data_IF_436899010488
#
_entry.id   IF_436899010488
#
_cell.length_a   1.000
_cell.length_b   1.000
_cell.length_c   1.000
_cell.angle_alpha   90.00
_cell.angle_beta   90.00
_cell.angle_gamma   90.00
#
_symmetry.space_group_name_H-M   'P 1'
#
loop_
_entity.id
_entity.type
_entity.pdbx_description
1 polymer ?
#
# COMPACT_ATOMS: atom_id res chain seq x y z
N UNK A 1 1.89 -46.66 3.26
CA UNK A 1 2.37 -46.37 1.69
C UNK A 1 0.97 -44.84 1.52
N UNK A 2 0.76 -43.84 1.65
CA UNK A 2 -0.12 -42.92 0.92
C UNK A 2 0.22 -42.38 -0.87
N UNK A 3 -0.49 -43.00 -1.31
CA UNK A 3 -0.83 -42.42 -2.77
C UNK A 3 -0.61 -41.41 -2.88
N UNK A 4 0.29 -40.77 -3.85
CA UNK A 4 0.21 -39.16 -4.13
C UNK A 4 -1.01 -39.18 -5.49
N UNK A 5 -1.53 -38.47 -5.11
CA UNK A 5 -2.86 -38.09 -6.37
C UNK A 5 -2.50 -36.56 -6.97
N UNK A 6 -1.61 -36.83 -7.73
CA UNK A 6 -0.88 -35.61 -9.06
C UNK A 6 -2.27 -35.53 -9.61
N UNK A 7 -3.25 -34.17 -9.46
CA UNK A 7 -3.85 -33.61 -10.28
C UNK A 7 -3.30 -32.53 -11.46
N UNK A 8 -3.02 -32.84 -12.81
CA UNK A 8 -2.80 -31.88 -13.13
C UNK A 8 -3.55 -30.67 -13.77
N UNK A 9 -3.04 -29.53 -13.15
CA UNK A 9 -4.14 -28.29 -13.46
C UNK A 9 -3.85 -27.49 -14.08
N UNK A 10 -4.13 -26.27 -15.37
CA UNK A 10 -3.72 -25.49 -15.87
C UNK A 10 -3.80 -24.35 -15.55
N UNK A 11 -3.03 -23.60 -15.71
CA UNK A 11 -2.25 -21.97 -15.54
C UNK A 11 -3.08 -21.35 -14.30
N UNK A 12 -2.64 -21.87 -12.99
CA UNK A 12 -3.19 -20.87 -11.76
C UNK A 12 -2.17 -19.43 -12.30
N UNK A 13 -2.74 -18.55 -11.90
CA UNK A 13 -2.25 -17.08 -11.75
C UNK A 13 -1.56 -17.34 -10.36
N UNK A 14 -0.15 -16.46 -9.83
CA UNK A 14 0.74 -16.84 -9.25
C UNK A 14 0.00 -16.11 -7.99
N UNK A 15 -1.02 -14.98 -7.69
CA UNK A 15 -1.79 -14.79 -6.77
C UNK A 15 -2.52 -15.98 -6.17
N UNK A 16 -3.17 -16.82 -7.02
CA UNK A 16 -3.71 -17.87 -6.80
C UNK A 16 -3.38 -19.35 -6.41
N UNK A 17 -2.04 -19.52 -6.61
CA UNK A 17 -0.84 -19.99 -5.97
C UNK A 17 -0.37 -19.76 -4.84
N UNK A 18 -0.14 -18.59 -4.18
CA UNK A 18 0.00 -17.87 -3.46
C UNK A 18 -0.97 -17.97 -2.29
N UNK A 19 -2.43 -17.66 -2.78
CA UNK A 19 -3.75 -17.76 -1.26
C UNK A 19 -3.98 -19.40 -0.91
N UNK A 20 -3.15 -20.51 -2.11
CA UNK A 20 -3.45 -21.45 -1.76
C UNK A 20 -2.31 -22.38 -0.32
N UNK A 21 -1.31 -21.28 -0.43
CA UNK A 21 -0.12 -21.90 0.16
C UNK A 21 -0.26 -21.38 1.76
N UNK A 22 -1.22 -19.99 1.60
CA UNK A 22 -1.32 -19.50 2.65
C UNK A 22 -2.32 -20.24 3.50
N UNK A 23 -3.59 -20.90 2.33
CA UNK A 23 -4.74 -21.78 3.69
C UNK A 23 -3.98 -22.68 3.64
N UNK A 24 -3.52 -23.32 3.11
CA UNK A 24 -2.26 -24.68 3.85
C UNK A 24 -1.81 -24.29 4.82
N UNK A 25 -0.90 -23.83 4.88
CA UNK A 25 -0.41 -23.22 6.41
C UNK A 25 -0.84 -22.98 7.55
N UNK A 26 -1.40 -22.12 7.38
CA UNK A 26 -2.63 -21.74 8.51
C UNK A 26 -3.40 -23.42 8.56
N UNK A 27 -4.38 -23.61 7.79
CA UNK A 27 -4.69 -24.89 7.99
C UNK A 27 -4.30 -25.56 8.41
N UNK A 28 -2.83 -26.45 7.89
CA UNK A 28 -1.93 -27.56 9.16
C UNK A 28 -1.31 -26.72 10.51
N UNK A 29 -1.94 -26.04 10.72
CA UNK A 29 -1.33 -25.43 12.11
C UNK A 29 -2.67 -25.77 13.20
N UNK A 30 -3.62 -26.28 12.57
CA UNK A 30 -5.21 -26.43 13.49
C UNK A 30 -5.35 -24.97 13.71
N UNK A 31 -7.29 -25.52 14.38
CA UNK A 31 -8.28 -24.62 13.92
C UNK A 31 -8.05 -23.21 14.53
N UNK A 32 -6.99 -23.51 15.65
CA UNK A 32 -6.76 -22.13 16.45
C UNK A 32 -5.86 -21.11 15.40
N UNK A 33 -5.45 -21.43 14.24
CA UNK A 33 -4.52 -20.64 13.86
C UNK A 33 -5.09 -19.54 12.97
N UNK A 34 -4.60 -18.09 13.29
CA UNK A 34 -4.53 -16.72 12.75
C UNK A 34 -3.72 -16.60 11.44
N UNK A 35 -3.81 -15.89 10.24
CA UNK A 35 -3.01 -15.31 9.42
C UNK A 35 -2.98 -13.89 9.97
N UNK A 36 -1.93 -13.56 10.09
CA UNK A 36 -1.32 -12.16 11.06
C UNK A 36 -0.42 -11.39 10.18
N UNK A 37 0.13 -10.10 10.43
CA UNK A 37 0.96 -9.22 9.94
C UNK A 37 1.05 -9.27 8.28
N UNK A 38 2.50 -9.46 7.51
CA UNK A 38 2.28 -9.62 6.16
C UNK A 38 1.20 -10.47 5.56
N UNK A 39 1.22 -11.52 5.97
CA UNK A 39 0.07 -12.37 5.45
C UNK A 39 -1.59 -12.10 5.42
N UNK A 40 -1.43 -11.16 6.60
CA UNK A 40 -3.24 -10.49 6.69
C UNK A 40 -3.55 -9.58 5.70
N UNK A 41 -2.29 -8.79 5.78
CA UNK A 41 -1.68 -7.49 4.62
C UNK A 41 -2.33 -8.05 3.07
N UNK A 42 -1.69 -9.29 3.06
CA UNK A 42 -1.69 -9.96 1.96
C UNK A 42 -3.23 -10.08 1.26
N UNK A 43 -3.46 -10.93 2.30
CA UNK A 43 -5.29 -11.55 1.96
C UNK A 43 -5.98 -10.26 2.03
N UNK A 44 -5.95 -8.73 2.95
CA UNK A 44 -6.59 -7.84 2.77
C UNK A 44 -6.83 -7.26 1.45
N UNK A 45 -5.53 -7.12 1.12
CA UNK A 45 -4.78 -6.56 -0.42
C UNK A 45 -4.34 -5.22 0.16
N UNK A 46 -3.85 -4.89 1.22
CA UNK A 46 -3.13 -3.84 1.58
C UNK A 46 -1.86 -3.80 1.75
N UNK A 47 -1.43 -2.62 0.34
CA UNK A 47 -0.17 -2.31 -0.28
C UNK A 47 0.74 -1.55 1.07
N UNK A 48 2.06 -1.75 0.40
CA UNK A 48 3.02 -0.75 1.86
C UNK A 48 4.47 -1.84 1.72
N UNK A 49 4.21 -3.09 1.72
CA UNK A 49 4.61 -4.42 2.23
C UNK A 49 5.57 -4.66 1.26
N UNK A 50 7.03 -4.93 1.05
CA UNK A 50 7.89 -5.47 0.42
C UNK A 50 7.07 -7.08 0.18
N UNK A 51 7.27 -7.48 -1.30
CA UNK A 51 7.06 -8.89 -1.49
C UNK A 51 7.93 -9.81 -0.84
N UNK A 52 7.36 -10.86 0.29
CA UNK A 52 8.08 -11.74 0.55
C UNK A 52 7.21 -13.20 0.46
N UNK A 53 8.45 -14.79 0.37
CA UNK A 53 7.99 -15.66 0.47
C UNK A 53 7.25 -15.90 1.85
N UNK A 54 7.60 -15.40 2.89
CA UNK A 54 6.87 -15.62 4.45
C UNK A 54 5.21 -15.78 4.53
N UNK A 55 4.89 -16.71 5.55
CA UNK A 55 3.71 -16.98 5.86
C UNK A 55 3.95 -16.90 7.01
N UNK A 56 3.15 -15.74 7.97
CA UNK A 56 2.89 -15.37 9.17
C UNK A 56 1.51 -15.48 9.65
N UNK A 57 2.02 -16.82 10.56
CA UNK A 57 1.09 -17.28 11.30
C UNK A 57 0.57 -16.99 13.03
N UNK A 58 -0.20 -16.71 13.92
CA UNK A 58 -0.36 -16.77 15.05
C UNK A 58 -1.19 -17.95 15.46
N UNK A 59 -0.58 -18.36 16.37
CA UNK A 59 -1.17 -19.33 17.45
C UNK A 59 -2.14 -19.06 18.71
N UNK A 60 -2.84 -18.83 19.11
CA UNK A 60 -2.85 -18.56 20.84
C UNK A 60 -2.45 -19.80 21.51
N UNK A 61 -1.47 -18.89 23.09
CA UNK A 61 -1.20 -19.68 24.03
C UNK A 61 0.25 -19.99 23.85
N UNK A 62 1.01 -20.37 25.27
CA UNK A 62 2.19 -21.08 24.86
C UNK A 62 2.34 -22.35 24.99
N UNK A 63 1.77 -22.26 23.44
CA UNK A 63 2.13 -24.50 22.88
C UNK A 63 3.74 -23.81 22.94
N UNK A 64 4.61 -25.09 23.78
CA UNK A 64 6.22 -25.22 24.19
C UNK A 64 6.56 -25.95 22.56
N UNK A 65 6.87 -25.76 21.70
CA UNK A 65 7.90 -25.96 20.88
C UNK A 65 7.66 -26.83 19.83
N UNK A 66 8.53 -27.37 18.97
CA UNK A 66 8.76 -27.63 17.97
C UNK A 66 8.02 -28.27 16.68
N UNK A 67 7.10 -28.04 15.69
CA UNK A 67 6.83 -28.81 14.53
C UNK A 67 8.79 -28.11 13.89
N UNK A 68 8.79 -29.90 13.61
CA UNK A 68 10.59 -29.44 12.79
C UNK A 68 9.72 -29.42 11.23
N UNK A 69 10.28 -27.50 11.20
CA UNK A 69 9.34 -26.72 10.35
C UNK A 69 9.77 -27.43 9.12
N UNK A 70 9.66 -27.84 7.78
CA UNK A 70 10.15 -28.30 6.50
C UNK A 70 9.89 -27.11 5.68
N UNK A 71 9.01 -26.08 5.96
CA UNK A 71 8.70 -25.50 5.59
C UNK A 71 9.78 -23.76 5.56
N UNK A 72 10.67 -23.47 4.97
CA UNK A 72 11.95 -22.35 5.74
C UNK A 72 10.91 -20.77 6.19
N UNK A 73 10.05 -20.66 4.48
CA UNK A 73 8.86 -19.52 4.59
C UNK A 73 7.79 -19.62 5.69
N UNK A 74 7.55 -20.51 6.67
CA UNK A 74 6.69 -20.44 7.59
C UNK A 74 6.81 -19.65 9.18
N UNK A 75 6.52 -18.51 8.98
CA UNK A 75 6.77 -17.78 10.11
C UNK A 75 5.58 -18.00 11.53
N UNK A 76 5.78 -18.58 12.37
CA UNK A 76 4.95 -18.32 13.58
C UNK A 76 5.47 -17.76 14.91
N UNK A 77 4.28 -16.45 14.87
CA UNK A 77 4.33 -15.49 15.88
C UNK A 77 3.04 -16.06 17.34
N UNK A 78 3.17 -15.69 18.66
CA UNK A 78 2.14 -16.01 19.82
C UNK A 78 1.61 -14.10 19.78
N UNK A 79 0.25 -14.07 19.42
CA UNK A 79 -0.45 -12.83 19.64
C UNK A 79 -1.35 -13.54 20.39
N UNK A 80 -1.50 -11.92 21.68
CA UNK A 80 -3.27 -11.89 22.18
C UNK A 80 -3.71 -11.76 21.52
N UNK A 81 -5.03 -12.27 20.79
CA UNK A 81 -6.02 -11.95 20.06
C UNK A 81 -7.32 -12.23 20.66
N UNK A 82 -8.00 -11.09 20.86
CA UNK A 82 -9.83 -11.11 20.94
C UNK A 82 -10.54 -11.58 20.36
N UNK A 83 -11.40 -12.34 20.08
CA UNK A 83 -12.35 -12.67 19.02
C UNK A 83 -12.53 -12.12 18.13
N UNK A 84 -12.90 -10.76 18.59
CA UNK A 84 -12.99 -9.21 17.42
C UNK A 84 -12.23 -9.13 16.77
N UNK A 85 -10.53 -9.06 16.98
CA UNK A 85 -9.69 -9.02 16.33
C UNK A 85 -9.45 -10.02 14.68
N UNK A 86 -10.18 -10.80 15.15
CA UNK A 86 -10.01 -12.32 14.00
C UNK A 86 -11.34 -12.06 13.09
N UNK A 87 -10.95 -12.55 11.54
CA UNK A 87 -12.10 -12.57 10.79
C UNK A 87 -11.86 -13.40 10.07
N UNK A 88 -12.78 -13.70 8.93
CA UNK A 88 -12.59 -15.08 7.88
C UNK A 88 -12.06 -14.24 6.41
N UNK A 89 -11.23 -14.62 5.96
CA UNK A 89 -11.15 -14.34 4.22
C UNK A 89 -11.21 -15.10 3.50
N UNK A 90 -11.85 -15.35 2.66
CA UNK A 90 -11.34 -16.26 1.41
C UNK A 90 -11.36 -17.47 2.16
N UNK A 91 -11.86 -18.32 3.32
CA UNK A 91 -11.76 -19.25 4.10
C UNK A 91 -10.49 -19.77 4.80
N UNK A 92 -9.95 -18.43 4.71
CA UNK A 92 -9.05 -18.13 5.40
C UNK A 92 -8.95 -17.37 7.43
N UNK A 93 -8.79 -18.07 8.50
CA UNK A 93 -8.96 -16.87 9.92
C UNK A 93 -7.85 -15.86 9.44
N UNK A 94 -8.34 -15.03 9.67
CA UNK A 94 -7.31 -13.97 9.38
C UNK A 94 -7.10 -12.30 11.00
N UNK A 95 -6.25 -11.79 11.16
CA UNK A 95 -6.28 -10.46 11.87
C UNK A 95 -7.31 -9.60 11.11
N UNK A 96 -8.18 -8.91 11.74
CA UNK A 96 -8.95 -7.98 11.13
C UNK A 96 -8.39 -6.76 10.61
N UNK A 97 -8.83 -5.31 9.49
CA UNK A 97 -7.90 -4.78 8.90
C UNK A 97 -6.92 -4.07 10.26
N UNK A 98 -8.39 -3.37 10.95
CA UNK A 98 -7.79 -2.53 12.35
C UNK A 98 -6.18 -3.29 12.39
N UNK A 99 -6.96 -4.33 12.98
CA UNK A 99 -5.73 -5.08 14.06
C UNK A 99 -4.83 -5.03 12.80
N UNK A 100 -4.59 -5.77 11.78
CA UNK A 100 -3.25 -6.10 10.88
C UNK A 100 -2.55 -4.82 10.91
N UNK A 101 -3.30 -3.15 10.73
CA UNK A 101 -2.45 -2.32 10.41
C UNK A 101 -1.77 -2.17 11.73
N UNK A 102 -2.53 -1.78 13.24
CA UNK A 102 -1.59 -1.57 14.11
C UNK A 102 -0.32 -2.57 14.78
N UNK A 103 -0.67 -4.33 14.29
CA UNK A 103 0.59 -4.88 14.57
C UNK A 103 1.51 -4.81 13.66
N UNK A 104 1.57 -4.21 12.56
CA UNK A 104 2.26 -3.54 11.25
C UNK A 104 3.09 -2.66 11.55
N UNK A 105 2.47 -1.38 12.13
CA UNK A 105 2.67 0.08 12.36
C UNK A 105 4.22 -0.02 13.61
N UNK A 106 3.60 -1.12 14.50
CA UNK A 106 4.91 -1.39 15.47
C UNK A 106 6.46 -1.85 14.75
N UNK A 107 6.02 -2.23 13.60
CA UNK A 107 7.44 -3.52 12.67
C UNK A 107 8.25 -2.35 11.83
N UNK A 108 7.58 -1.63 11.02
CA UNK A 108 8.24 -0.98 10.15
C UNK A 108 8.41 1.15 10.69
N UNK A 109 9.48 1.07 9.10
CA UNK A 109 9.61 2.65 9.56
C UNK A 109 8.22 3.49 8.71
N UNK A 110 8.63 4.58 9.02
CA UNK A 110 7.59 5.60 8.11
C UNK A 110 6.69 5.19 6.94
N UNK A 111 7.77 5.27 6.26
CA UNK A 111 7.53 5.41 4.46
C UNK A 111 6.17 3.79 4.20
N UNK A 112 6.27 2.75 4.71
CA UNK A 112 5.71 1.40 4.88
C UNK A 112 5.04 1.52 5.54
N UNK A 113 4.59 2.58 6.56
CA UNK A 113 3.81 2.63 8.24
C UNK A 113 2.41 3.56 7.38
N UNK A 114 2.62 4.21 6.47
CA UNK A 114 2.19 5.64 5.93
C UNK A 114 0.98 4.76 4.81
N UNK A 115 2.17 4.52 3.68
CA UNK A 115 1.44 3.39 2.85
C UNK A 115 0.53 2.33 3.56
N UNK A 116 0.70 1.47 4.26
CA UNK A 116 -0.36 0.58 5.09
C UNK A 116 -1.47 1.11 5.48
N UNK A 117 -1.72 2.10 5.92
CA UNK A 117 -2.95 3.48 6.32
C UNK A 117 -3.40 3.69 5.22
N UNK A 118 -2.62 4.35 4.23
CA UNK A 118 -3.17 5.28 3.30
C UNK A 118 -3.97 3.37 2.72
N UNK A 119 -2.98 2.48 1.89
CA UNK A 119 -4.20 2.03 0.82
C UNK A 119 -5.10 0.76 1.79
N UNK A 120 -5.31 0.99 3.16
CA UNK A 120 -6.21 0.37 3.91
C UNK A 120 -7.86 1.48 3.99
N UNK A 121 -7.21 2.55 4.06
CA UNK A 121 -8.24 3.89 3.92
C UNK A 121 -8.99 3.80 2.41
N UNK A 122 -8.06 3.64 0.98
CA UNK A 122 -8.26 3.65 -0.36
C UNK A 122 -9.27 2.77 -0.68
N UNK A 123 -9.02 1.42 0.00
CA UNK A 123 -9.77 0.35 -0.25
C UNK A 123 -10.98 0.03 0.47
N UNK A 124 -10.79 1.16 1.72
CA UNK A 124 -12.50 1.26 2.48
C UNK A 124 -12.40 -0.03 3.46
N UNK A 125 -11.54 -0.68 3.90
CA UNK A 125 -10.97 -1.44 4.89
C UNK A 125 -11.15 -1.34 6.17
N UNK A 126 -11.00 0.12 6.36
CA UNK A 126 -11.71 1.04 7.45
C UNK A 126 -11.63 2.23 7.18
N UNK A 127 -12.38 3.36 7.73
CA UNK A 127 -12.50 4.55 7.70
C UNK A 127 -11.70 5.46 8.35
N UNK A 128 -11.62 6.79 7.77
CA UNK A 128 -10.97 8.05 8.72
C UNK A 128 -11.17 7.84 10.44
N UNK A 129 -12.43 7.82 11.05
CA UNK A 129 -13.35 7.65 12.33
C UNK A 129 -12.60 6.56 12.52
N UNK A 130 -12.40 5.00 12.10
CA UNK A 130 -11.53 4.03 12.68
C UNK A 130 -10.16 4.45 12.62
N UNK A 131 -9.44 5.48 12.67
CA UNK A 131 -7.86 5.57 12.53
C UNK A 131 -8.44 5.94 14.60
N UNK A 132 -8.92 6.01 15.65
CA UNK A 132 -9.01 6.01 16.68
C UNK A 132 -8.66 4.77 17.38
N UNK A 133 -9.34 3.61 16.61
CA UNK A 133 -9.29 2.13 16.75
C UNK A 133 -8.06 1.30 16.90
N UNK A 134 -6.93 2.08 15.49
CA UNK A 134 -5.74 1.41 15.48
C UNK A 134 -4.74 2.34 16.42
N UNK A 135 -5.17 3.59 16.55
CA UNK A 135 -3.91 3.85 17.71
C UNK A 135 -4.57 3.63 19.51
N UNK A 136 -5.69 3.13 19.68
CA UNK A 136 -5.88 2.46 20.83
C UNK A 136 -5.12 0.92 20.85
N UNK A 137 -4.85 0.30 19.84
CA UNK A 137 -4.06 -0.98 19.69
C UNK A 137 -2.77 -0.87 20.09
N UNK A 138 -2.51 0.20 19.89
CA UNK A 138 -0.76 1.11 19.70
C UNK A 138 -0.96 1.01 21.25
N UNK A 139 -1.45 1.68 22.12
CA UNK A 139 -1.29 2.15 23.09
C UNK A 139 -0.56 1.24 24.08
N UNK A 140 0.34 1.64 24.41
CA UNK A 140 1.27 1.27 25.60
C UNK A 140 1.86 -0.35 24.81
N UNK A 141 2.51 0.10 23.76
CA UNK A 141 3.49 -1.29 22.92
C UNK A 141 4.73 -0.33 22.50
N UNK A 142 5.95 -0.67 22.71
CA UNK A 142 6.92 -0.35 21.80
C UNK A 142 6.95 0.21 20.35
N UNK A 143 7.29 1.41 20.38
CA UNK A 143 7.12 2.12 19.05
C UNK A 143 5.66 2.45 18.42
N UNK A 144 4.75 2.98 19.66
CA UNK A 144 3.48 3.44 20.19
C UNK A 144 3.46 4.77 19.12
N UNK A 145 4.49 5.55 19.92
CA UNK A 145 4.86 6.82 19.84
C UNK A 145 4.98 7.36 18.70
N UNK A 146 5.94 6.86 17.72
CA UNK A 146 5.92 7.01 16.04
C UNK A 146 5.25 6.31 15.47
N UNK A 147 4.52 5.31 15.74
CA UNK A 147 3.05 4.95 14.95
C UNK A 147 1.98 5.48 14.69
N UNK A 148 1.75 6.16 16.30
CA UNK A 148 0.95 7.55 16.25
C UNK A 148 1.10 8.84 15.31
N UNK A 149 2.53 9.56 14.98
CA UNK A 149 2.88 10.54 14.33
C UNK A 149 2.17 9.95 13.25
N UNK A 150 2.67 8.49 12.71
CA UNK A 150 2.72 8.33 11.23
C UNK A 150 1.01 8.19 10.78
N UNK A 151 0.15 7.77 11.68
CA UNK A 151 -1.12 7.87 11.31
C UNK A 151 -1.75 8.92 11.12
N UNK A 152 -1.38 10.22 11.60
CA UNK A 152 -1.87 11.33 11.46
C UNK A 152 -1.14 11.47 9.75
N UNK A 153 -0.08 11.60 9.23
CA UNK A 153 0.29 11.77 8.17
C UNK A 153 -0.33 10.80 6.68
N UNK A 154 -1.73 10.07 7.06
CA UNK A 154 -2.04 9.36 5.82
C UNK A 154 -3.30 10.14 5.71
N UNK A 155 -3.47 9.63 4.09
CA UNK A 155 -4.21 10.47 3.17
C UNK A 155 -4.60 9.05 2.29
N UNK A 156 -5.88 8.53 2.65
CA UNK A 156 -6.61 7.76 1.99
C UNK A 156 -6.91 7.88 0.65
N UNK A 157 -6.38 9.27 -0.05
CA UNK A 157 -6.56 9.49 -1.55
C UNK A 157 -5.40 8.76 -2.48
N UNK A 158 -4.64 8.59 -1.73
CA UNK A 158 -3.57 7.43 -2.64
C UNK A 158 -3.52 6.61 -2.92
N UNK A 159 -3.99 5.78 -3.84
CA UNK A 159 -4.08 4.62 -5.13
C UNK A 159 -2.95 3.97 -4.53
N UNK A 160 -1.92 3.86 -4.39
CA UNK A 160 -0.61 2.82 -4.43
C UNK A 160 0.49 3.87 -3.38
N UNK A 161 1.78 2.90 -3.11
CA UNK A 161 2.02 3.00 -2.15
C UNK A 161 3.33 4.22 -2.77
N UNK A 162 3.25 4.09 -4.37
CA UNK A 162 4.40 4.72 -4.80
C UNK A 162 3.74 6.26 -4.35
N UNK A 163 2.27 6.45 -4.94
CA UNK A 163 2.04 7.94 -4.78
C UNK A 163 2.20 8.15 -3.22
N UNK A 164 1.77 7.74 -2.41
CA UNK A 164 2.39 7.80 -1.03
C UNK A 164 3.86 8.39 -0.66
N UNK A 165 4.56 7.39 -1.11
CA UNK A 165 6.35 7.47 -1.52
C UNK A 165 6.56 9.41 -1.78
N UNK A 166 5.94 9.17 -3.08
CA UNK A 166 6.42 10.67 -3.63
C UNK A 166 5.34 11.67 -2.85
N UNK A 167 4.43 11.26 -2.62
CA UNK A 167 3.81 12.31 -1.26
C UNK A 167 4.63 12.77 -0.17
N UNK A 168 5.10 11.92 0.36
CA UNK A 168 6.23 12.03 1.78
C UNK A 168 7.06 12.55 1.32
N UNK A 169 8.06 12.45 0.21
CA UNK A 169 9.13 13.23 -0.05
C UNK A 169 9.10 14.64 -0.37
N UNK A 170 7.60 14.75 -1.17
CA UNK A 170 7.01 16.22 -1.35
C UNK A 170 7.33 17.25 -0.28
N UNK A 171 6.32 16.58 1.23
CA UNK A 171 5.80 17.19 2.46
C UNK A 171 7.16 16.99 3.14
N UNK A 172 8.47 15.99 2.91
CA UNK A 172 9.85 16.11 3.38
C UNK A 172 10.60 17.24 2.93
N UNK A 173 10.59 17.48 2.04
CA UNK A 173 11.01 18.43 0.89
C UNK A 173 10.52 19.79 1.35
N UNK A 174 9.66 19.96 1.64
CA UNK A 174 9.12 21.54 1.76
C UNK A 174 8.08 21.77 0.37
N UNK A 175 7.75 20.88 -0.42
CA UNK A 175 6.86 21.42 -1.42
C UNK A 175 5.55 20.34 -1.59
N UNK A 176 5.00 20.52 -0.46
CA UNK A 176 3.63 19.34 0.06
C UNK A 176 2.63 19.19 -1.24
N UNK A 177 1.90 18.66 -2.05
CA UNK A 177 1.08 19.39 -2.78
C UNK A 177 -0.21 19.77 -2.29
N UNK A 178 -0.72 20.37 -2.98
CA UNK A 178 -2.20 21.07 -2.42
C UNK A 178 -3.37 20.20 -2.10
N UNK A 179 -3.48 18.76 -3.25
CA UNK A 179 -4.46 17.71 -3.31
C UNK A 179 -3.41 16.75 -4.01
N UNK A 180 -4.40 15.14 -3.41
CA UNK A 180 -4.21 14.10 -4.11
C UNK A 180 -5.17 13.62 -5.15
N UNK A 181 -5.02 12.92 -6.16
CA UNK A 181 -5.99 12.80 -7.24
C UNK A 181 -6.45 14.07 -8.10
N UNK A 182 -5.98 14.74 -8.30
CA UNK A 182 -6.59 16.25 -9.18
C UNK A 182 -6.99 15.58 -10.56
N UNK A 183 -8.28 16.13 -10.44
CA UNK A 183 -9.17 16.31 -12.01
C UNK A 183 -8.61 17.20 -12.69
N UNK A 184 -8.12 17.48 -13.99
CA UNK A 184 -7.84 17.88 -14.62
C UNK A 184 -9.08 18.28 -15.64
N UNK A 185 -9.80 19.31 -15.86
CA UNK A 185 -10.87 19.43 -16.73
C UNK A 185 -10.64 20.74 -17.69
N UNK A 186 -10.86 20.87 -18.56
CA UNK A 186 -10.80 21.68 -19.81
C UNK A 186 -11.91 22.94 -19.60
N UNK A 187 -12.10 23.69 -20.72
CA UNK A 187 -12.83 25.52 -20.22
C UNK A 187 -14.46 24.66 -20.65
N UNK A 188 -14.82 23.50 -20.76
CA UNK A 188 -16.18 22.60 -21.31
C UNK A 188 -16.96 21.78 -19.96
N UNK A 189 -15.49 21.48 -19.03
CA UNK A 189 -15.65 20.89 -17.63
C UNK A 189 -15.40 19.25 -18.10
N UNK A 190 -15.07 19.41 -19.57
CA UNK A 190 -14.44 17.82 -19.74
C UNK A 190 -13.58 17.08 -19.22
N UNK A 191 -13.48 15.92 -18.44
CA UNK A 191 -12.29 15.29 -17.48
C UNK A 191 -11.13 14.92 -18.62
N UNK A 192 -9.88 15.46 -18.60
CA UNK A 192 -8.79 15.85 -19.32
C UNK A 192 -7.80 14.63 -19.11
N UNK A 193 -7.70 14.33 -17.43
CA UNK A 193 -6.94 13.62 -16.91
C UNK A 193 -6.95 13.78 -15.22
N UNK A 194 -6.61 12.41 -14.17
CA UNK A 194 -6.63 13.15 -12.99
C UNK A 194 -4.62 12.48 -12.61
N UNK A 195 -4.38 13.69 -11.86
CA UNK A 195 -2.70 13.59 -11.41
C UNK A 195 -2.77 13.10 -10.32
N UNK A 196 -1.94 12.81 -10.00
CA UNK A 196 -1.68 11.92 -8.26
C UNK A 196 -1.64 12.65 -7.42
N UNK A 197 -0.47 14.00 -7.32
CA UNK A 197 0.03 14.95 -6.86
C UNK A 197 -0.46 16.22 -7.65
N UNK A 198 -0.99 17.55 -7.11
CA UNK A 198 -1.09 18.67 -7.78
C UNK A 198 -0.79 19.67 -6.54
N UNK A 199 -0.46 20.58 -7.68
CA UNK A 199 -0.11 22.36 -7.07
C UNK A 199 -1.18 23.15 -7.84
N UNK A 200 -2.67 23.60 -7.97
CA UNK A 200 -3.45 23.99 -8.41
C UNK A 200 -3.00 25.03 -9.33
N UNK A 201 -2.90 26.13 -8.10
CA UNK A 201 -2.54 27.19 -8.14
C UNK A 201 -1.31 27.61 -9.29
N UNK A 202 -0.60 26.48 -9.68
CA UNK A 202 0.50 26.26 -10.23
C UNK A 202 0.54 25.71 -11.81
N UNK A 203 -0.49 25.17 -11.59
CA UNK A 203 -0.81 24.11 -13.02
C UNK A 203 0.19 23.43 -13.11
N UNK A 204 0.06 22.68 -11.80
CA UNK A 204 1.23 21.70 -11.75
C UNK A 204 0.52 20.21 -11.19
N UNK A 205 1.05 19.12 -12.09
CA UNK A 205 0.95 17.92 -11.50
C UNK A 205 1.86 16.57 -11.39
N UNK A 206 2.01 15.63 -10.52
CA UNK A 206 2.84 14.98 -10.73
C UNK A 206 2.25 13.61 -10.81
N UNK A 207 2.98 12.48 -11.48
CA UNK A 207 2.24 11.24 -11.93
C UNK A 207 3.09 10.26 -10.91
N UNK A 208 3.07 9.18 -10.43
CA UNK A 208 3.68 8.13 -9.98
C UNK A 208 4.14 7.13 -10.51
N UNK A 209 3.79 6.73 -11.60
CA UNK A 209 4.66 5.82 -12.81
C UNK A 209 4.87 5.00 -11.70
N UNK A 210 4.23 3.14 -11.52
CA UNK A 210 4.53 2.01 -11.43
C UNK A 210 5.25 1.41 -12.57
N UNK A 211 6.66 0.54 -12.35
CA UNK A 211 7.34 0.25 -13.69
C UNK A 211 6.65 -1.15 -14.52
N UNK A 212 5.57 -1.17 -13.78
CA UNK A 212 4.38 -2.11 -14.58
C UNK A 212 3.53 -1.48 -15.45
N UNK A 213 3.71 -0.28 -16.40
CA UNK A 213 3.35 -0.34 -17.77
C UNK A 213 3.02 -1.21 -18.38
N UNK A 214 2.65 -2.20 -18.15
CA UNK A 214 3.09 -3.77 -19.62
C UNK A 214 1.57 -3.30 -19.91
N UNK A 215 1.13 -2.34 -20.40
CA UNK A 215 0.26 -1.90 -21.42
C UNK A 215 0.32 -2.38 -22.97
N UNK A 216 -1.07 -2.72 -23.42
CA UNK A 216 -0.95 -3.12 -24.90
C UNK A 216 -0.57 -1.69 -25.23
N UNK A 217 -0.25 -1.94 -26.55
CA UNK A 217 0.08 -0.58 -27.46
C UNK A 217 -1.25 0.46 -27.59
N UNK A 218 -2.30 -0.21 -27.57
CA UNK A 218 -3.52 0.70 -26.62
C UNK A 218 -3.48 1.20 -25.92
N UNK A 219 -3.17 0.87 -24.43
CA UNK A 219 -3.21 1.85 -23.51
C UNK A 219 -1.82 2.99 -23.12
N UNK A 220 -0.80 2.34 -23.92
CA UNK A 220 0.34 3.56 -24.35
C UNK A 220 -0.32 4.41 -25.26
N UNK A 221 -0.63 4.62 -26.34
CA UNK A 221 -1.52 5.63 -27.09
C UNK A 221 -2.57 5.87 -26.77
N UNK A 222 -3.38 5.77 -25.58
CA UNK A 222 -4.40 6.40 -24.74
C UNK A 222 -3.70 7.34 -23.82
N UNK A 223 -3.04 6.92 -23.48
CA UNK A 223 -1.86 7.57 -22.73
C UNK A 223 -0.97 8.65 -22.77
N UNK A 224 -0.45 8.71 -24.68
CA UNK A 224 0.14 9.76 -25.01
C UNK A 224 -1.17 10.75 -25.38
N UNK A 225 -2.20 10.79 -25.77
CA UNK A 225 -3.47 11.35 -26.07
C UNK A 225 -3.95 11.70 -24.99
N UNK A 226 -3.79 12.03 -23.46
CA UNK A 226 -3.87 11.99 -22.40
C UNK A 226 -2.90 13.22 -22.27
N UNK A 227 -1.50 12.94 -22.21
CA UNK A 227 -0.64 13.30 -21.93
C UNK A 227 -0.78 14.88 -22.90
N UNK A 228 -0.89 14.58 -24.07
CA UNK A 228 -1.02 15.78 -25.32
C UNK A 228 -2.38 16.85 -24.47
N UNK A 229 -3.48 16.17 -24.10
CA UNK A 229 -5.08 17.09 -23.62
C UNK A 229 -3.74 18.14 -22.19
N UNK A 230 -3.49 17.46 -21.46
CA UNK A 230 -3.30 18.13 -20.44
C UNK A 230 -1.67 19.60 -20.46
N UNK A 231 -0.90 18.67 -21.75
CA UNK A 231 -0.35 20.10 -21.84
C UNK A 231 -1.01 21.12 -22.52
N UNK A 232 -1.96 20.68 -23.84
CA UNK A 232 -2.80 21.97 -24.04
C UNK A 232 -3.65 22.88 -23.04
N UNK A 233 -3.71 21.95 -21.79
CA UNK A 233 -4.93 23.01 -21.13
C UNK A 233 -3.86 23.88 -19.99
N UNK A 234 -2.46 23.76 -20.53
CA UNK A 234 -1.28 24.31 -19.95
C UNK A 234 -0.94 23.67 -18.53
N UNK A 235 -0.79 22.90 -18.15
CA UNK A 235 -0.48 22.02 -17.08
C UNK A 235 1.04 21.56 -17.60
N UNK A 236 1.77 21.32 -16.49
CA UNK A 236 3.12 21.09 -16.17
C UNK A 236 2.75 19.52 -15.95
N UNK A 237 3.68 18.66 -16.51
CA UNK A 237 3.22 16.78 -15.38
C UNK A 237 5.14 16.80 -15.63
N UNK A 238 4.65 16.00 -14.65
CA UNK A 238 6.51 15.46 -13.83
C UNK A 238 5.81 14.15 -13.46
N UNK A 239 7.05 13.28 -13.96
CA UNK A 239 6.72 11.37 -13.62
C UNK A 239 7.81 11.15 -12.81
N UNK A 240 7.42 10.38 -11.53
CA UNK A 240 7.97 9.67 -10.71
C UNK A 240 8.22 8.23 -10.75
N UNK A 241 9.40 8.04 -10.77
CA UNK A 241 9.22 6.36 -10.72
C UNK A 241 9.37 5.61 -9.04
N UNK A 242 9.60 4.08 -8.79
CA UNK A 242 9.70 4.29 -7.20
C UNK A 242 11.19 4.11 -6.85
N UNK A 243 12.44 3.92 -8.47
CA UNK A 243 13.84 4.63 -8.33
C UNK A 243 13.87 5.85 -7.53
N UNK A 244 12.89 7.04 -7.99
CA UNK A 244 12.73 7.93 -7.36
C UNK A 244 12.84 8.72 -6.28
N UNK A 245 11.41 7.83 -5.65
CA UNK A 245 11.65 7.60 -4.33
C UNK A 245 12.59 7.30 -3.69
N UNK A 246 13.78 6.62 -4.08
CA UNK A 246 14.88 6.29 -3.07
C UNK A 246 15.76 7.64 -3.05
N UNK A 247 15.62 8.42 -3.78
CA UNK A 247 16.86 9.30 -3.56
C UNK A 247 15.68 10.52 -3.21
N UNK A 248 15.86 10.96 -1.76
CA UNK A 248 15.37 11.68 -0.99
C UNK A 248 15.39 13.17 -0.94
N UNK A 249 16.27 13.80 -2.17
CA UNK A 249 15.73 15.23 -2.61
C UNK A 249 15.53 15.31 -3.89
N UNK A 250 15.34 14.02 -4.88
CA UNK A 250 15.31 14.27 -6.51
C UNK A 250 13.97 15.04 -6.30
N UNK A 251 12.87 14.09 -5.68
CA UNK A 251 11.28 14.37 -6.22
C UNK A 251 11.07 15.87 -5.48
N UNK A 252 11.32 16.24 -4.49
CA UNK A 252 11.46 17.58 -3.92
C UNK A 252 11.99 18.92 -4.73
N UNK A 253 13.01 18.41 -5.34
CA UNK A 253 14.06 19.57 -5.89
C UNK A 253 13.39 19.63 -7.38
N UNK A 254 12.66 18.97 -7.89
CA UNK A 254 12.09 18.78 -9.44
C UNK A 254 10.68 19.73 -9.12
N UNK A 255 10.02 19.00 -8.40
CA UNK A 255 9.08 19.96 -7.85
C UNK A 255 9.48 21.57 -7.68
N UNK A 256 10.18 21.64 -7.19
CA UNK A 256 10.34 23.12 -6.56
C UNK A 256 11.22 23.52 -8.01
N UNK A 257 11.94 23.02 -8.93
CA UNK A 257 11.65 23.98 -10.04
C UNK A 257 10.85 24.49 -10.93
N UNK A 258 9.98 23.66 -11.16
CA UNK A 258 8.68 23.14 -12.15
C UNK A 258 7.72 24.69 -11.34
N UNK A 259 8.19 24.50 -9.92
CA UNK A 259 6.93 25.18 -9.37
C UNK A 259 7.80 27.02 -9.30
N UNK A 260 8.50 27.45 -9.65
CA UNK A 260 9.71 28.14 -9.72
C UNK A 260 9.33 28.69 -11.82
N UNK A 261 9.80 28.05 -12.16
CA UNK A 261 9.22 28.36 -13.70
C UNK A 261 7.81 28.98 -14.30
N UNK A 262 6.97 27.68 -13.08
CA UNK A 262 5.88 28.39 -13.70
C UNK A 262 5.25 29.74 -13.04
N UNK A 263 6.09 30.24 -12.09
CA UNK A 263 5.90 31.87 -11.63
C UNK A 263 6.49 32.68 -12.71
N UNK A 264 7.30 32.40 -13.44
CA UNK A 264 8.10 33.48 -14.28
C UNK A 264 7.33 33.56 -15.50
N UNK A 265 6.79 32.37 -15.90
CA UNK A 265 5.69 32.31 -17.38
C UNK A 265 4.68 32.92 -17.35
N UNK A 266 4.13 33.70 -16.28
CA UNK A 266 2.83 34.53 -15.77
C UNK A 266 3.13 35.77 -15.19
N UNK A 267 4.29 36.46 -14.92
CA UNK A 267 4.44 37.75 -14.84
C UNK A 267 5.24 38.57 -16.47
#
# INVERSE_FOLDING_TARGET
MARGCFVPVPGWDVASLRRARIRAAVASLGPDAVAVLGTAAELHGIGGLPRTAAVHVSLPGRRSRPLRRTDPNLVVHQFVLQPSHIGTLAGVPATTPVRTVADLLLRVGRYPAVCLVDSALNRRLFTEPDLGAVAALLARRRGAVSARKWLVEADGRAQSPLETRARLRCVDGGVPPDVLQVEVRDADGYLLGVGDLGWRARRLIAEADGRAAHGSARALFEDRRRQNRLVNASWTILRFTWSDTLHPDYIPHVVRQALQASTRNRS
#
